data_IF_202234121851
#
_entry.id   IF_202234121851
#
_cell.length_a   1.000
_cell.length_b   1.000
_cell.length_c   1.000
_cell.angle_alpha   90.00
_cell.angle_beta   90.00
_cell.angle_gamma   90.00
#
_symmetry.space_group_name_H-M   'P 1'
#
loop_
_entity.id
_entity.type
_entity.pdbx_description
1 polymer ?
#
# COMPACT_ATOMS: atom_id res chain seq x y z
N UNK A 1 -16.63 9.01 14.60
CA UNK A 1 -16.59 10.29 13.90
C UNK A 1 -15.25 9.90 12.31
N UNK A 2 -16.22 10.21 11.37
CA UNK A 2 -15.47 10.20 10.19
C UNK A 2 -15.10 12.05 9.60
N UNK A 3 -13.80 12.56 10.25
CA UNK A 3 -13.39 13.64 9.74
C UNK A 3 -13.42 13.51 8.23
N UNK A 4 -14.62 14.08 7.50
CA UNK A 4 -14.29 14.58 5.69
C UNK A 4 -12.84 15.38 5.51
N UNK A 5 -11.72 14.90 5.27
CA UNK A 5 -10.70 15.83 4.89
C UNK A 5 -10.97 16.37 3.52
N UNK A 6 -11.06 17.84 3.40
CA UNK A 6 -11.59 18.69 2.42
C UNK A 6 -10.35 18.38 1.47
N UNK A 7 -10.33 17.37 0.74
CA UNK A 7 -9.47 16.98 -0.34
C UNK A 7 -9.59 18.19 -1.24
N UNK A 8 -8.38 18.95 -2.06
CA UNK A 8 -8.38 19.97 -2.65
C UNK A 8 -8.07 19.28 -4.12
N UNK A 9 -8.82 19.56 -5.41
CA UNK A 9 -8.81 19.13 -6.30
C UNK A 9 -7.60 19.40 -7.23
N UNK A 10 -7.04 20.49 -6.74
CA UNK A 10 -5.68 21.08 -7.33
C UNK A 10 -4.22 20.05 -7.36
N UNK A 11 -3.63 19.65 -8.33
CA UNK A 11 -2.97 18.53 -8.43
C UNK A 11 -1.49 18.12 -7.97
N UNK A 12 -1.04 19.78 -7.93
CA UNK A 12 0.06 20.27 -6.90
C UNK A 12 0.22 19.75 -5.20
N UNK A 13 -1.25 20.22 -5.15
CA UNK A 13 -1.41 19.93 -3.47
C UNK A 13 -1.82 18.91 -3.14
N UNK A 14 -2.13 17.85 -4.43
CA UNK A 14 -2.23 16.42 -3.94
C UNK A 14 -0.84 15.90 -3.80
N UNK A 15 0.00 16.15 -4.86
CA UNK A 15 1.17 15.50 -4.89
C UNK A 15 2.08 15.78 -3.79
N UNK A 16 2.01 17.31 -3.41
CA UNK A 16 2.79 17.79 -2.19
C UNK A 16 2.54 16.58 -0.83
N UNK A 17 0.59 16.46 -0.83
CA UNK A 17 0.81 16.13 0.12
C UNK A 17 1.00 14.45 0.39
N UNK A 18 1.07 13.82 -0.47
CA UNK A 18 1.42 12.31 -0.86
C UNK A 18 3.52 12.55 -0.29
N UNK A 19 4.00 13.17 -0.94
CA UNK A 19 5.03 13.38 -0.88
C UNK A 19 5.83 13.54 0.86
N UNK A 20 4.95 14.21 1.33
CA UNK A 20 4.89 15.25 2.69
C UNK A 20 3.93 13.88 3.67
N UNK A 21 3.50 13.42 3.28
CA UNK A 21 2.54 12.24 4.45
C UNK A 21 3.45 11.72 5.22
N UNK A 22 2.89 11.46 6.90
CA UNK A 22 3.75 10.90 7.91
C UNK A 22 3.43 9.14 7.76
N UNK A 23 4.42 8.98 8.43
CA UNK A 23 4.85 7.39 8.28
C UNK A 23 3.38 6.43 8.89
N UNK A 24 2.65 6.82 9.24
CA UNK A 24 1.26 6.03 10.02
C UNK A 24 0.29 6.68 8.70
N UNK A 25 0.76 7.29 8.05
CA UNK A 25 -0.01 7.56 6.93
C UNK A 25 0.19 6.60 5.81
N UNK A 26 1.59 7.02 5.10
CA UNK A 26 2.51 5.98 4.30
C UNK A 26 1.98 4.37 4.82
N UNK A 27 1.75 4.21 6.10
CA UNK A 27 1.44 2.91 6.00
C UNK A 27 0.68 2.62 5.54
N UNK A 28 -0.61 3.45 5.59
CA UNK A 28 -1.51 2.46 4.16
C UNK A 28 -1.65 2.74 2.85
N UNK A 29 -0.81 3.51 2.18
CA UNK A 29 -0.41 4.11 0.67
C UNK A 29 0.25 2.66 0.64
N UNK A 30 1.19 1.71 1.10
CA UNK A 30 1.80 0.53 0.81
C UNK A 30 0.60 -0.21 1.18
N UNK A 31 -0.26 -0.29 0.70
CA UNK A 31 -1.01 -1.72 0.51
C UNK A 31 -1.16 -2.40 -0.95
N UNK A 32 -1.27 -3.51 -0.83
CA UNK A 32 -0.80 -4.88 -1.52
C UNK A 32 -2.26 -5.27 -1.88
N UNK A 33 -2.82 -5.62 -3.12
CA UNK A 33 -4.02 -6.64 -3.06
C UNK A 33 -3.84 -7.82 -2.79
N UNK A 34 -4.73 -9.01 -1.90
CA UNK A 34 -4.60 -10.01 -1.79
C UNK A 34 -5.02 -10.88 -2.65
N UNK A 35 -4.45 -12.29 -2.51
CA UNK A 35 -4.66 -13.24 -3.95
C UNK A 35 -6.16 -13.95 -4.09
N UNK A 36 -6.27 -14.37 -4.92
CA UNK A 36 -7.81 -14.58 -5.25
C UNK A 36 -8.28 -15.84 -3.65
N UNK A 37 -7.96 -16.28 -3.05
CA UNK A 37 -8.08 -17.39 -2.08
C UNK A 37 -8.34 -16.81 -0.76
N UNK A 38 -7.07 -15.80 -0.56
CA UNK A 38 -7.22 -15.23 0.93
C UNK A 38 -8.53 -14.09 0.72
N UNK A 39 -8.76 -12.90 -0.09
CA UNK A 39 -9.88 -12.12 -0.68
C UNK A 39 -11.35 -13.28 -0.42
N UNK A 40 -11.08 -14.92 -0.74
CA UNK A 40 -12.48 -15.01 -0.39
C UNK A 40 -12.58 -15.93 1.40
N UNK A 41 -11.35 -15.60 2.06
CA UNK A 41 -11.36 -15.99 3.71
C UNK A 41 -11.33 -15.23 3.87
N UNK A 42 -11.00 -13.84 4.02
CA UNK A 42 -10.70 -12.53 4.79
C UNK A 42 -11.97 -11.77 4.35
N UNK A 43 -12.38 -11.64 3.07
CA UNK A 43 -13.08 -10.50 2.43
C UNK A 43 -12.64 -9.27 1.87
N UNK A 44 -11.37 -9.09 2.49
CA UNK A 44 -10.60 -7.77 1.67
C UNK A 44 -10.35 -7.54 0.98
N UNK A 45 -10.23 -6.68 -0.46
CA UNK A 45 -9.13 -6.57 -0.91
C UNK A 45 -8.08 -6.62 -0.94
N UNK A 46 -7.43 -6.25 -0.25
CA UNK A 46 -6.33 -5.16 -0.01
C UNK A 46 -5.78 -4.59 1.51
N UNK A 47 -4.71 -5.43 1.70
CA UNK A 47 -3.89 -5.07 3.11
C UNK A 47 -2.69 -4.68 2.58
N UNK A 48 -2.44 -3.32 3.93
CA UNK A 48 -0.64 -3.21 4.60
C UNK A 48 0.33 -3.88 4.22
N UNK A 49 1.36 -4.04 3.22
CA UNK A 49 2.33 -4.86 3.35
C UNK A 49 3.48 -4.76 4.49
N UNK A 50 3.36 -5.98 5.18
CA UNK A 50 4.56 -6.10 6.83
C UNK A 50 5.74 -6.83 6.15
N UNK A 51 6.73 -7.00 6.85
CA UNK A 51 7.85 -8.06 6.92
C UNK A 51 7.14 -9.30 7.54
N UNK A 52 7.82 -10.44 6.61
CA UNK A 52 7.39 -11.49 6.57
C UNK A 52 6.42 -11.99 5.85
N UNK A 53 5.55 -10.87 5.39
CA UNK A 53 4.52 -11.73 4.00
C UNK A 53 5.20 -11.79 3.05
N UNK A 54 4.91 -12.73 2.68
CA UNK A 54 4.64 -13.77 1.27
C UNK A 54 4.01 -12.81 -0.19
N UNK A 55 5.09 -12.28 -0.79
CA UNK A 55 4.43 -11.62 -2.41
C UNK A 55 4.78 -12.17 -3.77
N UNK A 56 3.98 -11.61 -4.57
CA UNK A 56 4.35 -12.05 -5.77
C UNK A 56 4.49 -11.08 -6.57
N UNK A 57 5.50 -10.68 -7.28
CA UNK A 57 5.44 -9.30 -8.21
C UNK A 57 4.63 -9.49 -9.46
N UNK A 58 3.95 -8.62 -9.73
CA UNK A 58 2.65 -8.81 -11.13
C UNK A 58 3.19 -8.30 -12.01
N UNK A 59 4.04 -7.26 -11.95
CA UNK A 59 4.56 -6.38 -12.99
C UNK A 59 5.85 -6.01 -12.90
N UNK A 60 6.52 -5.34 -14.09
CA UNK A 60 8.24 -5.71 -14.08
C UNK A 60 8.99 -6.33 -14.89
N UNK A 61 10.29 -6.76 -14.89
CA UNK A 61 11.37 -7.12 -14.99
C UNK A 61 11.05 -8.74 -13.71
N UNK A 62 11.16 -8.16 -12.99
CA UNK A 62 11.06 -9.52 -12.26
C UNK A 62 9.47 -10.24 -11.88
N UNK A 63 8.70 -9.94 -13.23
CA UNK A 63 7.06 -10.06 -12.86
C UNK A 63 7.55 -11.62 -12.94
N UNK A 64 6.44 -12.61 -11.90
CA UNK A 64 5.96 -13.86 -11.81
C UNK A 64 7.01 -14.17 -10.15
N UNK A 65 8.01 -13.94 -9.75
CA UNK A 65 8.91 -14.18 -8.50
C UNK A 65 7.62 -13.63 -7.41
N UNK A 66 7.97 -14.96 -6.19
CA UNK A 66 7.67 -15.18 -5.20
C UNK A 66 8.42 -15.26 -4.09
N UNK A 67 8.49 -14.14 -2.87
CA UNK A 67 9.31 -13.57 -2.37
C UNK A 67 8.79 -13.08 -1.07
N UNK A 68 9.46 -13.37 0.14
CA UNK A 68 9.10 -13.10 1.39
C UNK A 68 9.46 -11.16 1.68
N UNK A 69 9.07 -10.70 2.21
CA UNK A 69 9.61 -9.08 2.32
C UNK A 69 10.46 -8.81 3.57
N UNK A 70 11.48 -8.66 3.26
CA UNK A 70 12.70 -8.13 4.19
C UNK A 70 12.18 -7.02 4.90
N UNK A 71 12.10 -5.84 4.48
CA UNK A 71 12.13 -4.42 5.00
C UNK A 71 11.04 -3.81 4.47
N UNK A 72 9.90 -2.94 4.71
CA UNK A 72 9.07 -2.11 4.21
C UNK A 72 9.64 -0.56 4.92
N UNK A 73 10.81 -0.02 3.75
CA UNK A 73 10.98 1.35 3.78
C UNK A 73 9.94 2.48 3.69
N UNK A 74 9.61 3.09 4.93
CA UNK A 74 8.48 4.18 4.93
C UNK A 74 8.84 5.54 4.91
N UNK A 75 10.36 5.83 5.34
CA UNK A 75 10.74 6.64 5.76
C UNK A 75 11.43 7.93 4.62
N UNK A 76 11.27 8.51 4.38
CA UNK A 76 11.86 9.75 3.67
C UNK A 76 13.44 9.68 3.45
#
# INVERSE_FOLDING_TARGET
>A
MQVAVKTSSKPSKQRKLLFQAPDHVRYKHFAAPLSPELRKTYGIRSLPVRRGDTVRVMRGDHKGFEGKVSRVDRKK
#
